data_IF_565538465219
#
_entry.id   IF_565538465219
#
_cell.length_a   1.000
_cell.length_b   1.000
_cell.length_c   1.000
_cell.angle_alpha   90.00
_cell.angle_beta   90.00
_cell.angle_gamma   90.00
#
_symmetry.space_group_name_H-M   'P 1'
#
loop_
_entity.id
_entity.type
_entity.pdbx_description
1 polymer ?
#
# COMPACT_ATOMS: atom_id res chain seq x y z
N UNK A 1 33.83 60.16 7.57
CA UNK A 1 33.79 59.35 6.48
C UNK A 1 33.36 58.46 6.76
N UNK A 2 32.54 57.09 6.97
CA UNK A 2 32.15 56.21 6.14
C UNK A 2 33.04 54.88 5.89
N UNK A 3 33.01 53.67 6.52
CA UNK A 3 31.88 52.37 6.55
C UNK A 3 31.87 51.22 7.51
N UNK A 4 30.34 51.07 7.88
CA UNK A 4 30.05 49.55 8.53
C UNK A 4 31.00 48.52 8.24
N UNK A 5 30.68 47.71 9.34
CA UNK A 5 30.23 46.04 9.10
C UNK A 5 30.27 45.48 10.63
N UNK A 6 29.04 45.24 10.73
CA UNK A 6 28.20 43.86 10.91
C UNK A 6 29.08 42.91 10.78
N UNK A 7 28.98 42.20 12.43
CA UNK A 7 28.96 40.70 12.87
C UNK A 7 27.71 39.94 12.83
N UNK A 8 27.51 39.03 11.80
CA UNK A 8 27.00 37.79 11.35
C UNK A 8 27.15 37.14 12.20
N UNK A 9 26.08 36.67 13.01
CA UNK A 9 25.79 35.44 14.03
C UNK A 9 25.54 34.36 12.81
N UNK A 10 26.00 33.05 12.46
CA UNK A 10 25.79 32.17 12.20
C UNK A 10 24.45 31.55 12.62
N UNK A 11 23.69 31.14 12.58
CA UNK A 11 22.70 30.08 12.97
C UNK A 11 22.74 29.12 12.34
N UNK A 12 23.13 28.65 11.98
CA UNK A 12 22.69 26.95 11.21
C UNK A 12 21.78 26.34 11.58
N UNK A 13 20.46 26.24 10.76
CA UNK A 13 19.26 25.74 11.15
C UNK A 13 19.52 24.39 10.19
N UNK A 14 19.94 23.63 10.82
CA UNK A 14 19.96 21.94 10.38
C UNK A 14 18.33 21.37 10.14
N UNK A 15 17.41 21.54 8.89
CA UNK A 15 16.34 20.89 8.99
C UNK A 15 16.76 19.39 8.53
N UNK A 16 16.78 18.59 9.52
CA UNK A 16 16.26 17.28 9.80
C UNK A 16 15.28 16.78 8.29
N UNK A 17 15.08 16.14 7.82
CA UNK A 17 13.98 15.15 6.89
C UNK A 17 13.09 14.96 7.91
N UNK A 18 11.65 15.28 8.16
CA UNK A 18 10.92 14.71 8.57
C UNK A 18 10.08 13.64 7.76
N UNK A 19 10.75 12.50 8.28
CA UNK A 19 10.48 10.68 7.60
C UNK A 19 8.32 11.27 7.87
N UNK A 20 7.81 11.71 6.69
CA UNK A 20 6.73 11.81 7.07
C UNK A 20 5.78 10.54 6.22
N UNK A 21 6.36 9.19 7.39
CA UNK A 21 5.96 8.21 6.35
C UNK A 21 5.74 7.36 7.67
N UNK A 22 4.20 7.32 8.30
CA UNK A 22 3.80 6.42 9.33
C UNK A 22 1.96 7.36 9.25
N UNK A 23 1.42 8.34 8.83
CA UNK A 23 0.34 8.23 8.97
C UNK A 23 -0.97 7.85 7.96
N UNK A 24 -0.02 7.12 6.99
CA UNK A 24 -1.45 5.87 6.20
C UNK A 24 -1.49 5.13 6.84
N UNK A 25 -1.16 4.54 7.49
CA UNK A 25 -1.16 3.02 8.40
C UNK A 25 -2.25 2.89 9.63
N UNK A 26 -1.96 4.07 10.57
CA UNK A 26 -3.18 4.68 11.66
C UNK A 26 -4.35 4.89 10.99
N UNK A 27 -4.58 5.62 9.81
CA UNK A 27 -6.19 5.95 9.61
C UNK A 27 -6.68 4.87 9.08
N UNK A 28 -5.92 3.82 8.27
CA UNK A 28 -6.45 2.28 7.70
C UNK A 28 -7.08 1.59 8.38
N UNK A 29 -5.91 1.42 9.85
CA UNK A 29 -7.11 0.39 11.12
C UNK A 29 -8.17 1.20 11.71
N UNK A 30 -8.18 2.65 12.15
CA UNK A 30 -9.88 2.95 12.40
C UNK A 30 -10.78 2.94 11.34
N UNK A 31 -10.69 3.27 10.47
CA UNK A 31 -11.37 2.88 9.20
C UNK A 31 -11.72 1.20 9.45
N UNK A 32 -10.77 0.78 9.15
CA UNK A 32 -11.27 -0.62 9.21
C UNK A 32 -12.18 -1.84 10.16
N UNK A 33 -12.02 -1.25 11.80
CA UNK A 33 -12.68 -1.25 12.70
C UNK A 33 -13.79 -0.79 12.76
N UNK A 34 -14.12 0.71 11.92
CA UNK A 34 -15.82 1.11 11.83
C UNK A 34 -16.46 0.25 10.68
N UNK A 35 -15.50 -0.37 9.27
CA UNK A 35 -16.50 -1.33 8.56
C UNK A 35 -16.87 -2.65 9.63
N UNK A 36 -16.07 -2.94 10.50
CA UNK A 36 -16.27 -4.25 11.41
C UNK A 36 -17.26 -3.85 11.95
N UNK A 37 -17.74 -2.92 12.37
CA UNK A 37 -18.90 -2.77 13.69
C UNK A 37 -19.94 -2.25 12.74
N UNK A 38 -19.91 -1.85 11.39
CA UNK A 38 -21.15 -1.53 10.55
C UNK A 38 -21.44 -3.04 10.08
N UNK A 39 -20.57 -4.22 9.25
CA UNK A 39 -20.86 -5.01 8.98
C UNK A 39 -20.18 -6.23 9.36
N UNK A 40 -20.86 -6.52 10.50
CA UNK A 40 -20.36 -7.83 11.60
C UNK A 40 -20.47 -9.23 10.82
N UNK A 41 -21.04 -9.48 10.03
CA UNK A 41 -21.45 -10.82 8.90
C UNK A 41 -20.35 -10.43 7.92
N UNK A 42 -19.61 -9.49 8.10
CA UNK A 42 -18.50 -9.45 6.61
C UNK A 42 -17.41 -10.12 7.13
N UNK A 43 -16.46 -10.43 6.70
CA UNK A 43 -15.15 -11.19 7.00
C UNK A 43 -14.17 -10.03 5.97
N UNK A 44 -13.84 -9.06 7.07
CA UNK A 44 -12.53 -7.98 5.97
C UNK A 44 -10.95 -8.46 6.51
N UNK A 45 -10.72 -8.76 5.69
CA UNK A 45 -8.98 -9.09 5.80
C UNK A 45 -8.32 -7.99 6.03
N UNK A 46 -8.89 -6.93 5.20
CA UNK A 46 -7.80 -6.30 5.22
C UNK A 46 -8.40 -4.74 3.99
N UNK A 47 -7.91 -4.05 5.02
CA UNK A 47 -8.35 -2.25 3.98
C UNK A 47 -6.84 -1.59 3.19
N UNK A 48 -6.94 -0.79 2.21
CA UNK A 48 -5.95 -0.56 1.41
C UNK A 48 -6.15 0.77 1.03
N UNK A 49 -5.84 1.87 1.20
CA UNK A 49 -6.02 3.16 0.35
C UNK A 49 -5.85 2.96 -1.18
N UNK A 50 -7.28 3.59 -1.85
CA UNK A 50 -7.27 3.50 -3.11
C UNK A 50 -6.10 4.74 -4.02
N UNK A 51 -6.17 4.35 -4.97
CA UNK A 51 -5.78 5.66 -5.86
C UNK A 51 -6.27 6.55 -6.16
N UNK A 52 -7.87 6.68 -6.21
CA UNK A 52 -8.72 8.02 -5.89
C UNK A 52 -9.02 8.01 -4.68
N UNK A 53 -8.87 9.39 -4.32
CA UNK A 53 -8.53 10.10 -2.99
C UNK A 53 -9.95 9.59 -2.12
N UNK A 54 -10.33 9.51 -0.91
CA UNK A 54 -11.57 9.07 -0.29
C UNK A 54 -12.26 7.81 -0.57
N UNK A 55 -11.15 6.97 -1.57
CA UNK A 55 -12.11 5.80 -1.80
C UNK A 55 -10.55 4.79 -1.07
N UNK A 56 -11.16 3.40 -0.49
CA UNK A 56 -10.43 2.72 0.57
C UNK A 56 -11.13 1.54 -0.61
N UNK A 57 -9.88 0.34 -0.64
CA UNK A 57 -9.77 -0.86 -1.14
C UNK A 57 -9.96 -1.58 0.21
N UNK A 58 -11.56 -2.51 0.27
CA UNK A 58 -11.68 -3.53 1.25
C UNK A 58 -11.50 -4.59 0.65
N UNK A 59 -11.08 -5.25 1.16
CA UNK A 59 -10.68 -7.07 1.51
C UNK A 59 -11.68 -8.21 1.83
N UNK A 60 -12.35 -8.77 1.43
CA UNK A 60 -13.59 -9.55 1.92
C UNK A 60 -13.50 -11.11 1.76
N UNK A 61 -12.91 -11.89 2.03
CA UNK A 61 -12.12 -13.05 1.87
C UNK A 61 -11.25 -13.05 0.46
N UNK A 62 -12.09 -13.77 -0.77
CA UNK A 62 -11.21 -13.20 -1.82
C UNK A 62 -11.64 -11.91 -2.57
N UNK A 63 -12.64 -11.53 -2.54
CA UNK A 63 -13.34 -10.72 -3.38
C UNK A 63 -12.74 -8.88 -2.52
N UNK A 64 -12.85 -8.37 -3.99
CA UNK A 64 -12.12 -7.00 -3.17
C UNK A 64 -13.33 -5.77 -3.78
N UNK A 65 -13.71 -5.27 -2.84
CA UNK A 65 -14.83 -3.75 -2.86
C UNK A 65 -14.45 -2.54 -2.74
N UNK A 66 -14.63 -1.35 -3.09
CA UNK A 66 -14.28 -0.38 -3.21
C UNK A 66 -15.28 0.55 -2.52
N UNK A 67 -15.02 1.26 -1.44
CA UNK A 67 -16.02 2.06 -0.45
C UNK A 67 -15.28 3.64 0.19
N UNK A 68 -16.30 4.45 0.10
CA UNK A 68 -15.51 5.51 0.75
C UNK A 68 -15.98 5.12 2.01
N UNK A 69 -15.37 6.55 2.98
CA UNK A 69 -14.89 6.81 4.23
C UNK A 69 -16.29 6.33 5.03
N UNK A 70 -17.85 6.96 4.28
CA UNK A 70 -19.17 6.43 5.08
C UNK A 70 -19.40 4.98 5.18
N UNK A 71 -18.72 4.44 4.20
CA UNK A 71 -19.30 2.76 4.05
C UNK A 71 -20.31 2.60 3.65
N UNK A 72 -21.46 3.63 2.78
CA UNK A 72 -22.59 3.72 2.99
C UNK A 72 -22.73 2.99 1.10
N UNK A 73 -22.18 3.08 0.40
CA UNK A 73 -22.05 2.27 -1.01
C UNK A 73 -20.52 1.14 -1.36
N UNK A 74 -20.91 0.79 -1.99
CA UNK A 74 -19.78 -0.21 -2.34
C UNK A 74 -19.92 -0.32 -3.98
N UNK A 75 -18.69 -0.09 -4.24
CA UNK A 75 -18.35 -0.79 -5.42
C UNK A 75 -17.39 -2.02 -5.39
N UNK A 76 -18.34 -2.84 -6.69
CA UNK A 76 -17.82 -4.09 -6.83
C UNK A 76 -17.34 -4.31 -8.33
N UNK A 77 -15.69 -4.92 -8.20
CA UNK A 77 -15.26 -5.01 -9.93
C UNK A 77 -13.70 -4.41 -10.03
N UNK A 78 -13.55 -3.87 -11.17
CA UNK A 78 -12.29 -3.86 -10.97
C UNK A 78 -11.68 -2.17 -11.53
N UNK A 79 -10.82 -2.00 -10.60
CA UNK A 79 -10.46 -0.63 -10.69
C UNK A 79 -9.19 -0.74 -11.86
N UNK A 80 -9.81 0.01 -13.25
CA UNK A 80 -8.46 0.17 -14.20
C UNK A 80 -8.09 1.66 -13.96
N UNK A 81 -6.53 1.77 -14.32
CA UNK A 81 -6.24 3.01 -14.50
C UNK A 81 -6.03 2.58 -16.16
N UNK A 82 -6.68 3.91 -16.55
CA UNK A 82 -6.97 4.21 -17.88
C UNK A 82 -5.76 4.93 -18.42
N UNK A 83 -4.70 5.57 -17.69
CA UNK A 83 -3.44 6.29 -18.51
C UNK A 83 -2.58 4.98 -18.65
N UNK A 84 -2.46 4.40 -17.16
CA UNK A 84 -1.12 3.26 -17.47
C UNK A 84 -1.77 1.88 -18.11
N UNK A 85 -3.24 2.01 -18.68
CA UNK A 85 -4.04 0.96 -19.32
C UNK A 85 -3.79 0.00 -18.08
N UNK A 86 -3.81 -0.22 -17.11
CA UNK A 86 -3.76 -1.56 -15.73
C UNK A 86 -4.68 -1.57 -15.02
N UNK A 87 -4.80 -2.62 -14.70
CA UNK A 87 -5.67 -2.94 -13.88
C UNK A 87 -5.45 -3.16 -12.55
N UNK A 88 -5.45 -2.07 -11.58
CA UNK A 88 -5.21 -2.23 -10.18
C UNK A 88 -5.40 -2.92 -9.26
N UNK A 89 -6.74 -3.66 -9.34
CA UNK A 89 -7.41 -4.42 -8.58
C UNK A 89 -6.63 -6.10 -8.81
N UNK A 90 -6.47 -6.44 -9.92
CA UNK A 90 -5.76 -7.37 -10.28
C UNK A 90 -4.13 -7.34 -9.39
N UNK A 91 -3.48 -6.50 -9.66
CA UNK A 91 -2.23 -6.43 -8.96
C UNK A 91 -2.26 -6.38 -8.07
N UNK A 92 -3.21 -6.04 -7.03
CA UNK A 92 -3.22 -5.66 -5.55
C UNK A 92 -3.87 -7.01 -5.10
N UNK A 93 -4.59 -7.86 -5.69
CA UNK A 93 -4.64 -9.44 -5.80
C UNK A 93 -3.61 -9.82 -6.03
N UNK A 94 -2.99 -9.86 -6.80
CA UNK A 94 -1.46 -10.54 -7.49
C UNK A 94 -0.41 -10.62 -5.87
N UNK A 95 -0.10 -8.96 -5.79
CA UNK A 95 0.43 -9.14 -4.40
C UNK A 95 0.01 -9.26 -2.98
N UNK A 96 -0.65 -9.37 -3.19
CA UNK A 96 -1.71 -10.05 -1.96
C UNK A 96 -1.37 -11.50 -1.98
N UNK A 97 -1.29 -12.42 -2.82
CA UNK A 97 -1.19 -13.80 -3.51
C UNK A 97 0.57 -13.96 -3.21
N UNK A 98 1.53 -13.12 -2.82
CA UNK A 98 2.67 -13.49 -3.34
C UNK A 98 3.45 -14.60 -1.73
N UNK A 99 3.30 -15.83 -2.48
CA UNK A 99 3.93 -16.57 -1.04
C UNK A 99 5.32 -15.87 -0.67
N UNK A 100 5.92 -16.35 -0.23
CA UNK A 100 7.60 -15.74 -0.22
C UNK A 100 8.11 -17.04 -0.03
N UNK A 101 9.25 -17.16 -1.14
CA UNK A 101 10.03 -18.20 -2.13
C UNK A 101 10.77 -18.67 -0.21
N UNK A 102 10.88 -20.16 -0.33
CA UNK A 102 11.23 -20.20 0.85
C UNK A 102 12.92 -20.73 0.62
N UNK A 103 13.77 -19.75 0.51
CA UNK A 103 15.14 -19.00 0.34
C UNK A 103 15.80 -19.83 1.50
N UNK A 104 15.14 -19.78 2.77
CA UNK A 104 15.82 -20.06 3.67
C UNK A 104 15.93 -21.97 3.47
N UNK A 105 15.35 -22.76 2.79
CA UNK A 105 14.97 -24.08 3.42
C UNK A 105 15.82 -25.26 1.78
N UNK A 106 16.67 -23.97 0.69
CA UNK A 106 17.63 -24.41 0.05
C UNK A 106 18.62 -24.79 0.08
N UNK A 107 19.07 -24.94 1.20
CA UNK A 107 20.79 -25.50 1.59
C UNK A 107 20.21 -27.00 2.29
N UNK A 108 19.19 -27.41 2.31
CA UNK A 108 18.74 -28.60 2.56
C UNK A 108 17.77 -29.37 1.63
N UNK A 109 17.83 -28.66 0.29
CA UNK A 109 16.74 -28.90 -1.11
C UNK A 109 17.37 -29.96 -1.74
N UNK A 110 16.60 -31.22 -1.94
CA UNK A 110 17.36 -32.00 -3.10
C UNK A 110 16.78 -31.00 -4.68
N UNK A 111 17.83 -30.70 -5.63
CA UNK A 111 17.51 -30.11 -6.33
C UNK A 111 17.23 -31.37 -7.68
N UNK A 112 16.80 -31.14 -8.53
CA UNK A 112 16.29 -31.95 -9.73
C UNK A 112 16.09 -30.84 -10.99
N UNK A 113 16.42 -30.96 -11.90
CA UNK A 113 16.42 -29.94 -12.73
C UNK A 113 15.97 -30.52 -14.18
N UNK A 114 14.90 -30.31 -15.13
CA UNK A 114 14.47 -31.26 -16.16
C UNK A 114 14.35 -30.04 -17.16
N UNK A 115 15.59 -29.61 -17.86
CA UNK A 115 15.76 -28.67 -19.00
C UNK A 115 16.41 -27.45 -19.16
N UNK A 116 17.00 -26.50 -19.99
CA UNK A 116 17.58 -25.58 -19.04
C UNK A 116 16.62 -24.16 -19.10
N UNK A 117 15.74 -24.25 -19.39
CA UNK A 117 14.60 -23.19 -19.24
C UNK A 117 14.31 -22.48 -20.22
N UNK A 118 15.32 -22.44 -21.79
CA UNK A 118 15.33 -21.98 -23.04
C UNK A 118 13.71 -21.45 -23.59
N UNK A 119 13.02 -20.39 -23.89
CA UNK A 119 11.85 -20.60 -24.52
C UNK A 119 12.09 -19.98 -26.29
N UNK A 120 12.06 -21.06 -27.22
CA UNK A 120 12.24 -20.31 -28.24
C UNK A 120 10.90 -19.63 -29.01
#
# INVERSE_FOLDING_TARGET
>A
MIKTFLAAILITVTAGPALAQERDDEVSEATLQKFKAMYPNTNFRGIRKSKIPGIYELRMGENVAYADESGRYFIFGHLFDMQQQVDLTAQSKRAGRKTEFPSKYLDNAIKTVKGDGSRV
#
